data_IF_563012829490
#
_entry.id   IF_563012829490
#
_cell.length_a   1.000
_cell.length_b   1.000
_cell.length_c   1.000
_cell.angle_alpha   90.00
_cell.angle_beta   90.00
_cell.angle_gamma   90.00
#
_symmetry.space_group_name_H-M   'P 1'
#
loop_
_entity.id
_entity.type
_entity.pdbx_description
1 polymer ?
#
# COMPACT_ATOMS: atom_id res chain seq x y z
N UNK A 1 -2.14 48.11 16.64
CA UNK A 1 -1.90 47.48 15.62
C UNK A 1 -0.80 46.42 15.40
N UNK A 2 -1.15 45.21 16.13
CA UNK A 2 -0.56 43.87 16.09
C UNK A 2 0.36 43.59 14.72
N UNK A 3 1.37 43.08 13.94
CA UNK A 3 1.81 42.17 13.02
C UNK A 3 1.18 41.10 13.23
N UNK A 4 -0.22 40.77 12.41
CA UNK A 4 -0.41 38.75 12.25
C UNK A 4 0.76 38.21 11.45
N UNK A 5 1.26 37.27 12.60
CA UNK A 5 1.87 36.01 12.00
C UNK A 5 1.74 35.20 10.85
N UNK A 6 1.67 35.67 9.79
CA UNK A 6 1.24 34.15 9.12
C UNK A 6 2.45 33.49 9.25
N UNK A 7 2.28 31.77 10.02
CA UNK A 7 3.13 31.00 9.89
C UNK A 7 2.24 29.90 8.90
N UNK A 8 2.76 30.24 8.27
CA UNK A 8 2.81 29.27 7.13
C UNK A 8 3.93 28.28 6.90
N UNK A 9 4.22 27.18 7.41
CA UNK A 9 5.53 26.48 7.64
C UNK A 9 6.39 26.71 6.40
N UNK A 10 7.41 27.44 6.09
CA UNK A 10 7.63 27.20 4.73
C UNK A 10 9.05 26.15 4.58
N UNK A 11 7.76 24.94 4.54
CA UNK A 11 8.48 23.81 3.84
C UNK A 11 9.59 24.22 2.69
N UNK A 12 10.94 24.07 2.90
CA UNK A 12 12.13 24.40 2.28
C UNK A 12 12.17 23.48 1.35
N UNK A 13 13.22 23.67 0.13
CA UNK A 13 13.35 23.18 -1.60
C UNK A 13 13.69 21.48 -1.09
N UNK A 14 13.75 21.09 -0.23
CA UNK A 14 13.98 19.66 0.12
C UNK A 14 12.67 18.53 0.25
N UNK A 15 11.55 19.23 0.37
CA UNK A 15 9.60 18.42 0.10
C UNK A 15 9.27 17.57 -0.80
N UNK A 16 9.02 16.65 -0.42
CA UNK A 16 8.18 16.14 -1.45
C UNK A 16 6.60 15.57 -1.18
N UNK A 17 6.00 15.90 -2.55
CA UNK A 17 4.64 16.41 -2.57
C UNK A 17 3.96 15.19 -3.39
N UNK A 18 2.84 14.78 -3.25
CA UNK A 18 2.06 13.91 -4.22
C UNK A 18 1.35 14.92 -5.42
N UNK A 19 1.34 14.35 -6.55
CA UNK A 19 0.62 15.22 -7.60
C UNK A 19 -0.02 14.27 -8.45
N UNK A 20 -0.02 12.96 -8.26
CA UNK A 20 -1.11 12.01 -8.56
C UNK A 20 -1.49 11.15 -8.19
N UNK A 21 -2.49 10.52 -7.83
CA UNK A 21 -3.35 8.87 -7.22
C UNK A 21 -4.67 8.44 -7.88
N UNK A 22 -4.01 6.95 -7.36
CA UNK A 22 -5.08 6.19 -8.42
C UNK A 22 -4.91 4.54 -7.55
N UNK A 23 -6.14 4.19 -7.35
CA UNK A 23 -6.20 2.76 -6.84
C UNK A 23 -7.47 2.16 -7.29
N UNK A 24 -7.35 0.59 -7.43
CA UNK A 24 -8.42 -0.06 -7.58
C UNK A 24 -8.39 -1.29 -5.96
N UNK A 25 -9.58 -1.24 -5.63
CA UNK A 25 -10.36 -1.99 -4.68
C UNK A 25 -11.82 -2.51 -4.88
N UNK A 26 -12.15 -3.08 -3.50
CA UNK A 26 -12.81 -3.85 -3.35
C UNK A 26 -14.71 -2.73 -3.38
N UNK A 27 -14.07 -1.47 -3.23
CA UNK A 27 -14.80 -0.63 -3.05
C UNK A 27 -15.03 0.36 -5.11
N UNK A 28 -14.30 -0.47 -5.77
CA UNK A 28 -14.39 0.46 -6.82
C UNK A 28 -12.95 0.71 -7.53
N UNK A 29 -13.18 1.07 -8.84
CA UNK A 29 -11.87 1.12 -9.35
C UNK A 29 -10.82 2.56 -9.66
N UNK A 30 -11.31 3.04 -9.24
CA UNK A 30 -10.11 4.24 -8.88
C UNK A 30 -10.24 4.89 -7.19
N UNK A 31 -9.15 6.25 -7.31
CA UNK A 31 -8.70 6.58 -5.92
C UNK A 31 -10.48 7.52 -5.06
N UNK A 32 -11.14 7.87 -6.16
CA UNK A 32 -12.11 8.48 -5.78
C UNK A 32 -13.13 7.88 -5.31
N UNK A 33 -13.66 6.43 -5.31
CA UNK A 33 -14.24 5.55 -5.65
C UNK A 33 -13.91 4.91 -4.05
N UNK A 34 -12.61 4.56 -3.91
CA UNK A 34 -12.10 4.44 -2.45
C UNK A 34 -12.09 5.40 -1.38
N UNK A 35 -12.10 6.41 -1.82
CA UNK A 35 -11.98 7.63 -0.99
C UNK A 35 -13.64 7.69 -0.72
N UNK A 36 -14.70 7.88 -1.47
CA UNK A 36 -15.88 8.27 -1.40
C UNK A 36 -16.78 7.24 -0.65
N UNK A 37 -16.37 5.50 -1.09
CA UNK A 37 -16.92 4.70 -0.60
C UNK A 37 -16.78 4.38 1.32
N UNK A 38 -15.22 4.60 1.22
CA UNK A 38 -14.71 5.02 2.79
C UNK A 38 -15.20 5.71 3.54
N UNK A 39 -15.37 7.00 3.06
CA UNK A 39 -16.21 8.43 3.84
C UNK A 39 -17.46 7.75 4.11
N UNK A 40 -18.35 6.86 2.96
CA UNK A 40 -19.53 6.61 3.53
C UNK A 40 -19.63 5.39 4.99
N UNK A 41 -18.63 4.73 4.94
CA UNK A 41 -18.61 3.55 5.94
C UNK A 41 -19.17 2.23 4.73
N UNK A 42 -18.86 2.35 3.24
CA UNK A 42 -19.29 1.05 2.45
C UNK A 42 -18.42 0.15 2.87
N UNK A 43 -19.08 -1.17 3.00
CA UNK A 43 -18.21 -2.64 3.38
C UNK A 43 -18.34 -3.05 1.87
N UNK A 44 -17.10 -3.45 1.58
CA UNK A 44 -16.42 -4.39 -0.26
C UNK A 44 -16.01 -5.66 0.56
N UNK A 45 -16.02 -5.99 1.47
CA UNK A 45 -16.22 -7.54 1.93
C UNK A 45 -17.16 -8.29 2.21
N UNK A 46 -17.12 -9.33 1.02
CA UNK A 46 -18.08 -10.09 0.55
C UNK A 46 -17.74 -11.52 0.51
N UNK A 47 -18.50 -12.66 0.05
CA UNK A 47 -18.10 -14.06 -0.07
C UNK A 47 -17.28 -13.86 -1.68
N UNK A 48 -15.91 -14.21 -1.38
CA UNK A 48 -14.96 -14.63 -2.49
C UNK A 48 -15.16 -15.08 -3.94
N UNK A 49 -15.17 -14.61 -4.97
CA UNK A 49 -15.56 -15.32 -6.34
C UNK A 49 -14.23 -16.17 -6.99
N UNK A 50 -13.18 -15.00 -6.65
CA UNK A 50 -11.84 -15.50 -7.60
C UNK A 50 -11.08 -16.79 -7.20
N UNK A 51 -11.82 -17.53 -6.43
CA UNK A 51 -10.69 -18.70 -5.92
C UNK A 51 -12.03 -19.51 -5.17
N UNK A 52 -12.00 -21.01 -5.40
CA UNK A 52 -12.48 -21.62 -4.27
C UNK A 52 -12.17 -21.98 -3.16
N UNK A 53 -12.71 -21.63 -2.15
CA UNK A 53 -12.66 -21.29 -1.19
C UNK A 53 -12.91 -22.83 -0.26
N UNK A 54 -12.66 -23.55 -0.30
CA UNK A 54 -12.93 -25.25 -0.22
C UNK A 54 -11.90 -25.09 1.08
N UNK A 55 -12.73 -25.95 2.34
CA UNK A 55 -11.33 -25.80 3.25
C UNK A 55 -11.41 -24.76 4.23
N UNK A 56 -11.50 -23.36 4.02
CA UNK A 56 -10.96 -22.70 4.56
C UNK A 56 -12.33 -22.10 5.89
N UNK A 57 -11.86 -21.15 6.98
CA UNK A 57 -12.82 -21.47 8.15
C UNK A 57 -13.55 -19.90 8.06
N UNK A 58 -12.92 -19.41 6.58
CA UNK A 58 -13.75 -17.76 6.38
C UNK A 58 -14.00 -18.14 4.32
N UNK A 59 -15.32 -17.70 3.98
CA UNK A 59 -15.06 -16.98 2.72
C UNK A 59 -15.25 -15.65 2.02
N UNK A 60 -15.01 -14.88 3.20
CA UNK A 60 -15.02 -13.77 3.32
C UNK A 60 -13.96 -13.01 2.60
N UNK A 61 -13.76 -11.97 1.95
CA UNK A 61 -12.90 -10.92 1.66
C UNK A 61 -12.71 -9.61 0.50
N UNK A 62 -12.27 -8.88 0.70
CA UNK A 62 -12.34 -7.61 -0.29
C UNK A 62 -11.31 -7.86 -1.64
N UNK A 63 -12.67 -8.58 -2.54
CA UNK A 63 -12.58 -8.96 -3.87
C UNK A 63 -12.52 -7.46 -4.52
N UNK A 64 -11.80 -7.40 -5.62
CA UNK A 64 -12.08 -6.63 -6.96
C UNK A 64 -13.02 -7.29 -7.85
N UNK A 65 -14.13 -6.83 -7.76
CA UNK A 65 -15.20 -7.26 -9.13
C UNK A 65 -15.34 -6.47 -9.97
N UNK A 66 -15.47 -4.71 -10.31
CA UNK A 66 -14.62 -4.52 -11.21
C UNK A 66 -13.98 -4.91 -12.25
N UNK A 67 -14.28 -4.53 -13.55
CA UNK A 67 -12.58 -5.79 -14.74
C UNK A 67 -11.41 -4.81 -14.54
N UNK A 68 -10.90 -5.49 -14.81
CA UNK A 68 -9.12 -5.06 -14.23
C UNK A 68 -8.80 -5.72 -15.72
N UNK A 69 -9.05 -4.26 -16.68
CA UNK A 69 -8.25 -3.94 -18.28
C UNK A 69 -7.60 -2.87 -18.24
N UNK A 70 -6.13 -2.96 -17.78
CA UNK A 70 -5.59 -1.80 -18.25
C UNK A 70 -5.09 -1.46 -19.49
N UNK A 71 -5.17 -0.42 -19.77
CA UNK A 71 -4.91 0.50 -21.11
C UNK A 71 -3.38 0.03 -22.21
N UNK A 72 -2.49 -0.45 -20.76
CA UNK A 72 -1.01 -0.35 -21.05
C UNK A 72 -1.16 -2.50 -20.62
N UNK A 73 -0.15 -2.79 -21.95
CA UNK A 73 0.33 -4.25 -21.84
C UNK A 73 1.55 -4.06 -21.09
N UNK A 74 1.83 -5.29 -20.19
CA UNK A 74 2.80 -5.58 -20.09
C UNK A 74 2.98 -7.40 -20.81
N UNK A 75 4.41 -8.10 -20.72
CA UNK A 75 4.70 -9.12 -20.86
C UNK A 75 4.45 -10.22 -20.53
N UNK A 76 3.14 -10.86 -20.62
CA UNK A 76 2.69 -12.18 -20.32
C UNK A 76 3.38 -13.49 -21.30
N UNK A 77 3.64 -14.42 -19.73
CA UNK A 77 4.29 -15.78 -21.42
C UNK A 77 2.57 -16.60 -21.39
N UNK A 78 2.20 -17.22 -22.01
CA UNK A 78 1.44 -18.45 -22.85
C UNK A 78 0.16 -17.62 -22.05
N UNK A 79 -0.47 -16.66 -22.51
CA UNK A 79 -1.45 -16.57 -21.98
C UNK A 79 -1.56 -15.95 -20.65
N UNK A 80 -0.47 -16.43 -19.50
CA UNK A 80 -0.81 -15.84 -18.33
C UNK A 80 -0.63 -15.07 -17.82
N UNK A 81 -1.74 -14.12 -17.01
CA UNK A 81 -1.79 -12.65 -16.59
C UNK A 81 -1.77 -12.76 -15.31
N UNK A 82 -0.75 -12.20 -14.42
CA UNK A 82 -0.72 -12.12 -13.30
C UNK A 82 -1.07 -10.99 -12.78
N UNK A 83 -2.61 -11.42 -11.97
CA UNK A 83 -3.59 -10.50 -11.17
C UNK A 83 -2.81 -8.98 -10.60
N UNK A 84 -1.92 -9.11 -9.66
CA UNK A 84 -1.11 -8.25 -8.89
C UNK A 84 -0.63 -6.81 -9.93
N UNK A 85 0.24 -7.93 -11.05
CA UNK A 85 0.66 -6.23 -12.21
C UNK A 85 -0.58 -5.37 -12.74
N UNK A 86 -1.47 -6.58 -13.07
CA UNK A 86 -2.76 -5.81 -13.93
C UNK A 86 -3.53 -4.76 -12.85
N UNK A 87 -4.19 -4.92 -11.73
CA UNK A 87 -4.42 -4.17 -10.49
C UNK A 87 -2.94 -2.97 -10.60
N UNK A 88 -1.77 -3.25 -10.57
CA UNK A 88 -0.68 -2.01 -10.51
C UNK A 88 -0.88 -0.74 -11.37
N UNK A 89 -1.41 -1.89 -12.99
CA UNK A 89 -1.58 -1.26 -13.95
C UNK A 89 -2.63 0.07 -14.20
N UNK A 90 -3.76 -0.93 -13.76
CA UNK A 90 -5.04 0.55 -13.25
C UNK A 90 -4.73 1.47 -12.54
N UNK A 91 -4.40 1.51 -11.58
CA UNK A 91 -4.34 2.10 -10.35
C UNK A 91 -2.90 3.23 -10.75
N UNK A 92 -1.62 2.53 -11.65
CA UNK A 92 -0.86 3.72 -12.16
C UNK A 92 -1.44 4.72 -12.88
N UNK A 93 -2.45 4.23 -14.42
CA UNK A 93 -2.92 4.61 -15.04
C UNK A 93 -3.36 6.04 -14.43
N UNK A 94 -4.50 5.48 -13.38
CA UNK A 94 -4.86 7.03 -12.83
C UNK A 94 -3.94 7.92 -12.20
N UNK A 95 -2.93 6.78 -11.22
CA UNK A 95 -2.01 8.31 -10.99
C UNK A 95 -1.20 9.19 -11.71
N UNK A 96 -0.72 8.50 -12.83
CA UNK A 96 0.24 9.22 -13.84
C UNK A 96 -0.73 10.29 -14.65
N UNK A 97 -2.15 10.03 -14.77
CA UNK A 97 -2.69 11.26 -15.69
C UNK A 97 -2.49 12.28 -15.23
N UNK A 98 -2.01 12.25 -13.69
CA UNK A 98 -1.76 13.71 -13.52
C UNK A 98 -0.99 14.76 -13.70
N UNK A 99 0.12 13.97 -14.57
CA UNK A 99 1.06 14.73 -14.56
C UNK A 99 1.39 14.71 -16.51
N UNK A 100 2.06 15.71 -17.09
CA UNK A 100 1.83 16.38 -18.59
C UNK A 100 3.18 14.75 -18.77
N UNK A 101 2.38 14.14 -19.96
CA UNK A 101 3.41 13.73 -20.73
C UNK A 101 4.70 14.24 -21.25
N UNK A 102 5.79 13.63 -21.10
CA UNK A 102 7.28 13.85 -21.26
C UNK A 102 7.90 14.84 -20.53
N UNK A 103 6.40 15.54 -19.42
CA UNK A 103 7.36 16.72 -18.56
C UNK A 103 8.82 16.10 -17.72
N UNK A 104 8.93 14.43 -17.46
CA UNK A 104 10.34 13.74 -16.47
C UNK A 104 10.68 13.03 -17.62
N UNK A 105 11.94 13.14 -17.98
CA UNK A 105 12.46 12.50 -18.80
C UNK A 105 12.64 10.98 -18.04
N UNK A 106 12.40 9.92 -18.93
CA UNK A 106 12.33 8.52 -18.36
C UNK A 106 13.48 8.10 -17.67
N UNK A 107 14.57 8.65 -17.90
CA UNK A 107 15.95 8.19 -17.20
C UNK A 107 16.03 8.14 -16.06
N UNK A 108 15.08 9.95 -15.57
CA UNK A 108 14.74 10.80 -14.15
C UNK A 108 13.81 10.20 -13.50
N UNK A 109 12.58 9.41 -14.57
CA UNK A 109 11.56 8.82 -13.84
C UNK A 109 11.55 7.73 -13.11
N UNK A 110 11.52 7.17 -11.55
CA UNK A 110 11.69 5.88 -10.97
C UNK A 110 10.54 5.44 -10.59
N UNK A 111 10.00 3.94 -10.53
CA UNK A 111 9.41 3.10 -9.95
C UNK A 111 9.61 2.28 -8.93
N UNK A 112 8.69 2.58 -7.94
CA UNK A 112 9.23 1.93 -5.97
C UNK A 112 7.78 1.11 -6.32
N UNK A 113 7.88 0.06 -5.91
CA UNK A 113 6.28 -0.90 -5.80
C UNK A 113 6.27 -1.80 -4.62
N UNK A 114 5.58 -1.76 -3.80
CA UNK A 114 5.78 -2.20 -2.33
C UNK A 114 4.51 -3.97 -3.12
N UNK A 115 5.13 -5.07 -2.52
CA UNK A 115 3.92 -6.13 -2.65
C UNK A 115 4.67 -7.42 -1.60
N UNK A 116 3.30 -8.31 -1.43
CA UNK A 116 3.89 -9.36 -0.37
C UNK A 116 3.39 -10.48 -1.14
N UNK A 117 2.90 -10.63 -2.11
CA UNK A 117 2.40 -11.79 -3.11
C UNK A 117 2.59 -11.82 -4.73
N UNK A 118 3.10 -11.21 -5.26
CA UNK A 118 3.38 -10.22 -6.71
C UNK A 118 4.60 -11.88 -6.82
N UNK A 119 3.83 -12.23 -8.13
CA UNK A 119 4.97 -13.58 -8.46
C UNK A 119 4.54 -15.24 -7.98
N UNK A 120 3.46 -15.02 -6.93
CA UNK A 120 3.18 -16.02 -6.14
C UNK A 120 2.27 -16.76 -7.19
N UNK A 121 1.44 -16.48 -8.19
CA UNK A 121 0.57 -17.06 -8.94
C UNK A 121 1.18 -17.63 -9.78
N UNK A 122 2.22 -17.09 -10.96
CA UNK A 122 3.06 -17.01 -11.47
C UNK A 122 4.11 -18.70 -10.89
N UNK A 123 4.41 -18.35 -9.84
CA UNK A 123 5.08 -19.49 -9.43
C UNK A 123 3.90 -20.87 -8.81
N UNK A 124 2.54 -20.60 -8.62
CA UNK A 124 1.78 -21.68 -8.59
C UNK A 124 1.51 -22.46 -9.67
N UNK A 125 1.31 -21.69 -11.03
CA UNK A 125 1.24 -21.86 -12.76
C UNK A 125 2.29 -23.08 -12.84
N UNK A 126 3.47 -22.38 -12.54
CA UNK A 126 4.66 -22.96 -12.69
C UNK A 126 5.08 -24.35 -12.03
N UNK A 127 4.77 -24.50 -10.72
CA UNK A 127 4.93 -25.90 -9.99
C UNK A 127 3.82 -26.48 -10.41
N UNK A 128 2.43 -26.02 -10.86
CA UNK A 128 1.03 -26.87 -11.12
C UNK A 128 1.75 -27.68 -12.71
N UNK A 129 2.15 -27.07 -13.86
CA UNK A 129 2.67 -27.87 -14.53
C UNK A 129 3.87 -28.41 -14.61
N UNK A 130 5.12 -28.93 -13.58
CA UNK A 130 5.53 -29.64 -13.24
C UNK A 130 4.86 -30.72 -12.67
N UNK A 131 3.63 -30.34 -11.83
CA UNK A 131 3.35 -31.49 -11.01
C UNK A 131 2.61 -32.55 -11.79
N UNK A 132 1.77 -32.02 -12.91
CA UNK A 132 1.00 -32.64 -14.05
C UNK A 132 2.20 -33.13 -15.31
N UNK A 133 3.72 -33.03 -15.08
CA UNK A 133 4.79 -33.94 -15.58
C UNK A 133 4.50 -32.82 -17.01
N UNK A 134 4.26 -31.80 -17.23
CA UNK A 134 4.01 -30.80 -18.18
C UNK A 134 5.67 -30.24 -18.17
N UNK A 135 6.60 -28.99 -19.05
CA UNK A 135 7.12 -28.35 -18.96
C UNK A 135 6.94 -26.98 -18.85
N UNK A 136 6.99 -26.51 -18.03
CA UNK A 136 6.76 -25.13 -17.77
C UNK A 136 7.22 -24.18 -18.86
N UNK A 137 6.44 -23.31 -18.92
CA UNK A 137 6.53 -21.83 -19.88
C UNK A 137 7.55 -21.03 -18.93
N UNK A 138 9.10 -20.95 -19.65
CA UNK A 138 10.70 -20.35 -18.87
C UNK A 138 10.07 -19.05 -18.65
N UNK A 139 9.22 -17.90 -19.46
CA UNK A 139 9.10 -16.59 -18.95
C UNK A 139 8.31 -16.77 -17.89
N UNK A 140 7.78 -17.82 -16.72
CA UNK A 140 7.12 -17.87 -16.02
C UNK A 140 7.71 -17.33 -15.02
N UNK A 141 8.98 -17.92 -14.75
CA UNK A 141 10.38 -17.77 -13.98
C UNK A 141 10.56 -16.34 -14.00
N UNK A 142 10.61 -15.30 -15.05
CA UNK A 142 10.47 -13.68 -14.73
C UNK A 142 9.36 -13.55 -13.89
N UNK A 143 8.04 -13.60 -13.84
CA UNK A 143 7.40 -12.73 -13.39
C UNK A 143 7.21 -13.44 -11.69
N UNK A 144 7.65 -14.46 -11.09
CA UNK A 144 8.24 -15.47 -10.18
C UNK A 144 8.25 -14.42 -9.09
N UNK A 145 9.16 -13.57 -9.34
CA UNK A 145 9.78 -12.42 -8.46
C UNK A 145 9.10 -11.05 -7.88
N UNK A 146 9.37 -10.86 -7.02
CA UNK A 146 7.98 -9.61 -6.25
C UNK A 146 8.94 -8.29 -7.36
N UNK A 147 10.02 -8.81 -8.41
CA UNK A 147 10.54 -7.25 -8.90
C UNK A 147 9.79 -7.32 -10.13
N UNK A 148 9.29 -8.34 -10.67
CA UNK A 148 8.27 -8.53 -11.51
C UNK A 148 7.32 -7.20 -11.92
N UNK A 149 6.74 -7.20 -10.48
CA UNK A 149 6.15 -6.29 -10.46
C UNK A 149 6.05 -4.57 -10.84
N UNK A 150 7.53 -4.26 -10.39
CA UNK A 150 8.07 -3.28 -11.00
C UNK A 150 8.05 -2.78 -12.28
N UNK A 151 9.25 -4.32 -12.41
CA UNK A 151 9.49 -3.88 -14.07
C UNK A 151 8.47 -4.04 -14.91
N UNK A 152 7.31 -4.39 -14.84
CA UNK A 152 6.16 -4.38 -15.76
C UNK A 152 5.47 -3.49 -15.50
N UNK A 153 5.29 -2.66 -14.73
CA UNK A 153 5.26 -1.09 -14.36
C UNK A 153 5.94 -0.72 -14.98
N UNK A 154 7.12 -0.47 -14.74
CA UNK A 154 7.78 0.51 -14.95
C UNK A 154 8.22 0.53 -17.10
N UNK A 155 8.10 -0.99 -17.66
CA UNK A 155 7.78 -1.26 -19.15
C UNK A 155 6.91 -0.76 -19.35
N UNK A 156 5.51 -0.94 -19.30
CA UNK A 156 4.26 -0.48 -19.76
C UNK A 156 4.50 1.11 -20.15
N UNK A 157 5.30 2.11 -18.90
CA UNK A 157 4.94 3.66 -18.93
C UNK A 157 6.37 4.21 -19.45
N UNK A 158 7.01 3.19 -19.95
CA UNK A 158 8.76 3.20 -20.24
C UNK A 158 8.96 4.42 -19.38
N UNK A 159 9.10 3.94 -17.95
CA UNK A 159 9.73 4.63 -17.17
C UNK A 159 11.33 4.10 -17.02
N UNK A 160 12.77 4.74 -17.05
CA UNK A 160 13.80 4.75 -17.10
C UNK A 160 14.91 4.70 -16.08
N UNK A 161 14.42 5.22 -15.31
CA UNK A 161 14.86 5.79 -13.56
C UNK A 161 15.06 4.59 -12.75
N UNK A 162 15.55 4.56 -11.84
CA UNK A 162 15.07 3.61 -10.52
C UNK A 162 14.14 2.69 -10.60
N UNK A 163 14.02 1.54 -10.57
CA UNK A 163 12.96 0.52 -10.61
C UNK A 163 13.18 -0.69 -9.60
N UNK A 164 12.56 -0.43 -8.75
CA UNK A 164 12.62 -1.54 -7.32
C UNK A 164 11.24 -1.63 -6.58
N UNK A 165 11.73 -2.97 -6.54
CA UNK A 165 9.90 -3.56 -5.66
C UNK A 165 10.27 -3.95 -4.05
N UNK A 166 9.81 -3.69 -3.16
CA UNK A 166 9.85 -3.61 -1.76
C UNK A 166 9.21 -4.51 -1.47
N UNK A 167 9.70 -5.70 -0.22
CA UNK A 167 8.98 -6.64 0.09
C UNK A 167 8.98 -6.82 1.73
N UNK A 168 8.72 -6.07 2.33
CA UNK A 168 8.13 -5.71 3.69
C UNK A 168 7.23 -6.12 4.63
N UNK A 169 6.41 -6.72 4.27
CA UNK A 169 5.03 -7.55 4.08
C UNK A 169 4.26 -6.72 4.43
N UNK A 170 3.21 -6.43 5.00
CA UNK A 170 2.01 -5.34 4.81
C UNK A 170 2.55 -4.26 4.93
N UNK A 171 3.86 -3.33 5.13
CA UNK A 171 4.16 -2.78 5.56
C UNK A 171 4.89 -1.84 4.52
N UNK A 172 4.90 -2.96 3.20
CA UNK A 172 5.66 -3.00 1.46
C UNK A 172 5.22 -1.56 0.68
N UNK A 173 4.18 -1.37 0.59
CA UNK A 173 3.29 -0.26 0.11
C UNK A 173 3.71 0.99 0.83
N UNK A 174 3.40 0.77 2.04
CA UNK A 174 3.53 2.75 2.65
C UNK A 174 5.26 2.54 2.55
N UNK A 175 6.24 1.34 2.71
CA UNK A 175 7.73 1.62 2.59
C UNK A 175 8.48 2.18 1.25
N UNK A 176 7.78 1.74 0.16
CA UNK A 176 8.02 2.06 -1.12
C UNK A 176 7.71 3.09 -1.44
N UNK A 177 6.67 3.83 -0.65
CA UNK A 177 6.46 4.96 -0.52
C UNK A 177 7.64 6.23 -0.47
N UNK A 178 8.00 5.15 1.16
CA UNK A 178 9.17 6.29 1.93
C UNK A 178 10.46 6.23 0.89
N UNK A 179 10.82 5.13 0.39
CA UNK A 179 11.72 5.19 -0.27
C UNK A 179 12.06 5.81 -1.45
N UNK A 180 10.50 6.16 -2.21
CA UNK A 180 10.58 7.07 -3.38
C UNK A 180 10.64 8.24 -2.76
N UNK A 181 10.30 9.07 -1.76
CA UNK A 181 10.60 10.42 -1.04
C UNK A 181 11.96 10.30 -0.85
N UNK A 182 12.93 9.47 -0.35
CA UNK A 182 14.48 8.94 -0.20
C UNK A 182 15.02 9.34 -1.42
N UNK A 183 15.03 8.83 -2.51
CA UNK A 183 15.19 8.65 -4.07
C UNK A 183 15.65 10.35 -4.69
N UNK A 184 13.88 10.89 -4.35
CA UNK A 184 13.73 12.21 -4.93
C UNK A 184 14.40 12.88 -3.67
N UNK A 185 14.54 13.21 -2.24
CA UNK A 185 15.51 14.00 -1.75
C UNK A 185 17.07 13.80 -2.24
N UNK A 186 17.92 12.83 -2.32
CA UNK A 186 18.78 12.21 -2.75
C UNK A 186 19.31 12.94 -4.46
N UNK A 187 18.20 13.11 -5.01
CA UNK A 187 18.05 13.42 -6.32
C UNK A 187 18.72 12.47 -7.17
N UNK A 188 18.11 11.25 -6.87
CA UNK A 188 18.59 10.12 -7.68
C UNK A 188 17.26 9.69 -9.11
N UNK A 189 16.16 10.64 -8.63
CA UNK A 189 14.89 10.78 -9.99
C UNK A 189 14.57 12.03 -9.37
N UNK A 190 13.18 12.61 -10.19
CA UNK A 190 12.38 13.93 -10.38
C UNK A 190 11.37 13.45 -10.20
N UNK A 191 10.77 12.30 -10.72
CA UNK A 191 9.47 11.70 -10.28
C UNK A 191 9.54 10.55 -9.82
N UNK A 192 8.80 9.87 -9.28
CA UNK A 192 8.64 8.60 -8.71
C UNK A 192 7.28 7.76 -8.58
N UNK A 193 6.99 6.78 -9.44
CA UNK A 193 6.05 6.02 -9.46
C UNK A 193 6.30 5.07 -8.05
N UNK A 194 5.05 5.48 -7.13
CA UNK A 194 5.69 4.15 -5.74
C UNK A 194 3.76 3.79 -5.31
N UNK A 195 4.07 3.19 -4.43
CA UNK A 195 2.80 2.40 -3.89
C UNK A 195 3.23 0.68 -3.82
N UNK A 196 1.42 -0.30 -4.13
CA UNK A 196 1.52 -1.39 -3.43
C UNK A 196 0.83 -1.91 -4.64
N UNK A 197 0.87 -3.45 -4.63
CA UNK A 197 -0.11 -4.13 -5.14
C UNK A 197 -0.02 -5.66 -4.87
N UNK A 198 -1.31 -5.98 -4.46
CA UNK A 198 -1.20 -7.36 -4.53
C UNK A 198 -2.52 -7.78 -4.72
N UNK A 199 -2.47 -8.75 -5.34
CA UNK A 199 -3.79 -10.04 -5.67
C UNK A 199 -4.18 -11.14 -4.59
N UNK A 200 -5.45 -11.83 -4.76
CA UNK A 200 -5.92 -13.00 -4.33
C UNK A 200 -5.11 -14.14 -4.02
N UNK A 201 -4.58 -15.10 -3.37
CA UNK A 201 -4.11 -16.26 -3.61
C UNK A 201 -4.56 -17.11 -2.77
N UNK A 202 -5.00 -18.21 -3.23
CA UNK A 202 -5.04 -19.29 -2.15
C UNK A 202 -4.13 -19.84 -1.27
N UNK A 203 -2.53 -19.63 -1.68
CA UNK A 203 -1.57 -20.04 -0.54
C UNK A 203 -1.32 -19.02 0.32
N UNK A 204 -2.00 -17.79 0.34
CA UNK A 204 -2.75 -16.23 1.58
C UNK A 204 -3.56 -16.89 1.87
N UNK A 205 -4.68 -17.30 1.40
CA UNK A 205 -5.65 -17.63 1.86
C UNK A 205 -5.57 -18.61 2.87
N UNK A 206 -4.92 -19.98 2.69
CA UNK A 206 -4.43 -20.76 3.30
C UNK A 206 -3.24 -20.82 4.53
N UNK A 207 -2.52 -20.06 4.40
CA UNK A 207 -1.58 -19.59 5.47
C UNK A 207 -2.39 -18.76 6.36
N UNK A 208 -3.00 -17.93 6.15
CA UNK A 208 -3.62 -16.69 6.99
C UNK A 208 -4.77 -17.37 8.07
N UNK A 209 -5.40 -18.47 7.12
CA UNK A 209 -6.23 -19.66 7.56
C UNK A 209 -5.55 -20.92 8.65
N UNK A 210 -4.55 -21.42 8.53
CA UNK A 210 -3.31 -22.22 9.50
C UNK A 210 -3.11 -21.16 10.72
N UNK A 211 -2.85 -19.83 10.81
CA UNK A 211 -2.79 -19.12 11.55
C UNK A 211 -3.76 -18.81 12.21
N UNK A 212 -5.41 -19.34 11.84
CA UNK A 212 -6.29 -18.69 13.20
C UNK A 212 -6.23 -16.99 12.95
N UNK A 213 -6.21 -16.23 12.07
CA UNK A 213 -6.11 -15.02 12.21
C UNK A 213 -7.53 -14.33 11.26
N UNK A 214 -8.25 -15.21 10.42
CA UNK A 214 -9.23 -14.69 9.47
C UNK A 214 -10.43 -14.78 10.10
N UNK A 215 -11.30 -13.70 10.04
CA UNK A 215 -12.37 -13.60 10.92
C UNK A 215 -13.39 -14.32 9.95
N UNK A 216 -14.52 -14.61 10.77
CA UNK A 216 -15.83 -15.66 10.07
C UNK A 216 -16.66 -14.83 9.76
N UNK A 217 -16.62 -13.22 9.84
CA UNK A 217 -17.42 -12.05 9.58
C UNK A 217 -17.02 -10.67 9.18
N UNK A 218 -17.36 -10.14 8.52
CA UNK A 218 -16.12 -8.66 7.98
C UNK A 218 -15.31 -7.86 9.01
N UNK A 219 -14.27 -8.33 9.29
CA UNK A 219 -13.27 -7.44 10.25
C UNK A 219 -13.79 -6.34 10.75
N UNK A 220 -13.49 -5.95 12.20
CA UNK A 220 -13.92 -4.90 13.18
C UNK A 220 -12.99 -4.36 13.38
N UNK A 221 -11.45 -3.66 12.88
CA UNK A 221 -10.91 -3.61 13.81
C UNK A 221 -11.03 -2.15 14.47
N UNK A 222 -10.37 -2.61 16.02
CA UNK A 222 -10.60 -1.92 17.39
C UNK A 222 -12.04 -2.44 18.29
N UNK A 223 -12.80 -2.81 17.67
CA UNK A 223 -13.76 -3.11 18.40
C UNK A 223 -13.50 -4.72 19.22
N UNK A 224 -14.42 -4.36 20.95
CA UNK A 224 -13.89 -5.20 21.77
C UNK A 224 -14.47 -6.50 20.97
N UNK A 225 -15.20 -6.98 20.34
CA UNK A 225 -15.62 -7.96 19.37
C UNK A 225 -14.58 -8.47 18.29
N UNK A 226 -13.83 -8.20 18.21
CA UNK A 226 -13.38 -8.49 16.95
C UNK A 226 -12.78 -9.68 16.78
N UNK A 227 -12.31 -10.16 15.48
CA UNK A 227 -12.39 -12.22 15.86
C UNK A 227 -11.26 -12.30 14.62
N UNK A 228 -10.61 -11.53 14.07
CA UNK A 228 -9.85 -11.50 13.07
C UNK A 228 -9.68 -10.38 11.85
N UNK A 229 -9.10 -10.67 10.79
CA UNK A 229 -8.71 -9.94 9.69
C UNK A 229 -9.41 -10.78 8.60
N UNK A 230 -10.28 -9.88 7.66
CA UNK A 230 -10.46 -10.08 6.14
C UNK A 230 -9.34 -10.11 5.09
N UNK A 231 -9.36 -10.65 4.32
CA UNK A 231 -8.17 -10.36 3.21
C UNK A 231 -8.78 -9.54 2.23
N UNK A 232 -7.64 -8.54 2.04
CA UNK A 232 -8.14 -7.60 0.24
C UNK A 232 -7.39 -8.00 -0.74
N UNK A 233 -7.69 -7.51 -1.69
CA UNK A 233 -6.54 -7.53 -2.95
C UNK A 233 -7.01 -5.99 -3.43
N UNK A 234 -6.41 -5.73 -4.01
CA UNK A 234 -6.01 -4.42 -5.05
C UNK A 234 -4.93 -3.29 -5.31
N UNK A 235 -4.88 -2.35 -5.51
CA UNK A 235 -3.50 -1.46 -5.79
C UNK A 235 -4.11 -0.23 -5.66
N UNK A 236 -2.89 0.86 -4.46
CA UNK A 236 -2.36 1.89 -4.41
C UNK A 236 -1.24 2.51 -4.65
N UNK A 237 -1.50 3.72 -5.88
CA UNK A 237 -0.28 4.11 -6.25
C UNK A 237 -0.65 5.70 -6.26
N UNK A 238 0.76 5.99 -5.97
CA UNK A 238 0.62 7.68 -5.87
C UNK A 238 1.85 7.97 -6.93
N UNK A 239 1.96 9.54 -7.56
CA UNK A 239 2.79 9.78 -8.13
C UNK A 239 3.58 11.16 -7.37
N UNK A 240 5.08 10.61 -6.83
CA UNK A 240 5.88 12.12 -6.21
C UNK A 240 6.90 12.61 -7.31
N UNK A 241 6.94 13.70 -6.59
CA UNK A 241 8.00 14.99 -7.18
C UNK A 241 8.57 16.03 -5.79
N UNK A 242 9.54 16.16 -6.02
CA UNK A 242 9.91 17.25 -5.12
C UNK A 242 9.01 18.37 -5.26
N UNK A 243 8.84 19.45 -4.04
CA UNK A 243 8.00 20.54 -3.70
C UNK A 243 8.29 21.39 -4.70
N UNK A 244 9.60 21.93 -4.95
CA UNK A 244 10.09 22.49 -5.79
C UNK A 244 9.77 22.36 -6.99
N UNK A 245 10.01 21.12 -7.31
CA UNK A 245 9.94 20.82 -9.08
C UNK A 245 8.24 20.89 -9.43
N UNK A 246 7.51 20.55 -8.57
CA UNK A 246 5.69 21.13 -8.54
C UNK A 246 5.72 22.29 -8.40
N UNK A 247 6.00 23.36 -7.87
CA UNK A 247 5.95 24.51 -7.68
C UNK A 247 6.30 25.25 -9.31
N UNK A 248 7.77 24.34 -9.53
CA UNK A 248 8.39 25.06 -11.23
C UNK A 248 7.32 24.73 -12.21
N UNK A 249 6.67 23.27 -12.15
CA UNK A 249 5.94 23.30 -13.29
C UNK A 249 4.44 23.59 -12.77
N UNK A 250 4.17 24.35 -12.50
CA UNK A 250 2.78 24.38 -12.05
C UNK A 250 1.67 23.10 -11.73
N UNK A 251 2.56 21.99 -10.86
CA UNK A 251 1.74 21.32 -10.73
C UNK A 251 1.24 20.79 -9.30
N UNK A 252 -0.50 20.49 -9.49
CA UNK A 252 -1.23 20.44 -8.04
C UNK A 252 -0.28 19.38 -7.42
N UNK A 253 -0.89 19.98 -6.26
CA UNK A 253 0.09 19.27 -4.48
C UNK A 253 -1.18 19.00 -4.14
N UNK A 254 -1.54 17.51 -3.76
CA UNK A 254 -2.50 16.82 -3.60
C UNK A 254 -2.34 16.68 -1.64
N UNK A 255 -1.01 16.41 -1.52
CA UNK A 255 -0.26 16.05 0.27
C UNK A 255 1.21 16.05 -0.36
N UNK A 256 1.59 16.55 0.93
CA UNK A 256 3.38 16.38 1.15
C UNK A 256 3.48 14.97 1.90
N UNK A 257 4.49 14.08 1.77
CA UNK A 257 5.05 13.42 2.49
C UNK A 257 5.96 14.08 3.61
N UNK A 258 5.87 14.74 4.67
CA UNK A 258 6.41 15.38 5.97
C UNK A 258 7.60 14.16 5.87
N UNK A 259 7.41 12.94 6.55
CA UNK A 259 8.43 12.19 6.91
C UNK A 259 7.95 10.60 7.39
N UNK A 260 8.42 9.46 7.35
CA UNK A 260 8.55 8.50 7.59
C UNK A 260 9.35 7.66 8.17
N UNK A 261 9.01 6.37 9.04
CA UNK A 261 9.88 5.43 9.74
C UNK A 261 9.90 4.07 9.52
N UNK A 262 11.01 3.52 9.98
CA UNK A 262 11.11 2.21 9.82
C UNK A 262 11.46 1.37 11.17
N UNK A 263 11.17 0.43 11.52
CA UNK A 263 12.00 -0.41 12.67
C UNK A 263 11.30 -1.95 12.62
N UNK A 264 11.92 -2.92 12.85
CA UNK A 264 11.56 -4.26 13.55
C UNK A 264 11.39 -4.68 14.55
N UNK A 265 10.38 -5.46 15.29
CA UNK A 265 10.17 -6.17 16.62
C UNK A 265 11.63 -6.28 16.92
N UNK A 266 11.98 -7.49 16.42
CA UNK A 266 12.86 -8.76 16.57
C UNK A 266 12.21 -9.25 17.75
N UNK A 267 10.68 -9.52 17.75
CA UNK A 267 10.25 -10.46 19.20
C UNK A 267 9.68 -11.45 18.20
N UNK A 268 8.95 -12.22 17.82
CA UNK A 268 8.31 -13.27 17.68
C UNK A 268 8.37 -13.00 16.19
N UNK A 269 7.88 -14.32 14.97
CA UNK A 269 8.12 -14.77 13.46
C UNK A 269 6.58 -14.05 13.04
N UNK A 270 5.56 -13.89 14.21
CA UNK A 270 4.20 -13.75 13.25
C UNK A 270 3.46 -12.69 13.90
N UNK A 271 3.64 -12.54 15.40
CA UNK A 271 3.13 -12.30 16.53
C UNK A 271 3.84 -10.50 16.85
N UNK A 272 3.07 -9.21 16.58
CA UNK A 272 3.47 -7.89 17.18
C UNK A 272 4.01 -7.55 19.20
N UNK A 273 5.23 -7.14 19.37
CA UNK A 273 5.42 -7.06 20.76
C UNK A 273 4.06 -6.24 21.38
N UNK A 274 3.72 -7.33 22.20
CA UNK A 274 2.32 -6.81 23.30
C UNK A 274 2.24 -4.86 23.53
N UNK A 275 3.43 -4.35 23.85
CA UNK A 275 3.61 -3.12 24.25
C UNK A 275 4.05 -2.09 23.20
N UNK A 276 4.09 -2.62 21.84
CA UNK A 276 3.95 -2.10 20.41
C UNK A 276 5.48 -1.28 19.86
N UNK A 277 6.27 -1.68 20.87
CA UNK A 277 7.68 -0.94 20.86
C UNK A 277 8.59 -0.66 19.26
N UNK A 278 8.16 -1.81 18.38
CA UNK A 278 8.63 -1.24 17.25
C UNK A 278 7.76 -0.44 16.24
N UNK A 279 6.64 -0.39 16.54
CA UNK A 279 5.20 0.48 15.38
C UNK A 279 5.70 1.74 16.25
N UNK A 280 5.70 1.86 18.14
CA UNK A 280 6.11 3.07 18.68
C UNK A 280 7.35 3.60 17.86
N UNK A 281 8.49 3.10 17.82
CA UNK A 281 10.02 3.43 17.19
C UNK A 281 9.51 4.03 15.45
N UNK A 282 8.72 3.65 14.88
CA UNK A 282 8.41 3.80 13.61
C UNK A 282 7.98 4.98 13.15
N UNK A 283 6.85 5.61 14.47
CA UNK A 283 6.17 6.46 14.69
C UNK A 283 7.44 7.99 15.14
N UNK A 284 7.83 7.46 16.14
CA UNK A 284 8.60 8.42 16.51
C UNK A 284 9.91 8.93 15.45
N UNK A 285 10.28 8.30 15.02
CA UNK A 285 10.92 8.40 13.94
C UNK A 285 10.51 9.13 12.69
N UNK A 286 9.47 8.92 12.58
CA UNK A 286 8.27 9.56 11.20
C UNK A 286 8.04 10.79 11.87
N UNK A 287 8.34 11.23 13.22
CA UNK A 287 7.79 12.79 13.59
C UNK A 287 9.27 13.42 13.68
N UNK A 288 10.10 12.71 14.39
CA UNK A 288 11.39 13.36 13.83
C UNK A 288 11.61 13.88 12.82
N UNK A 289 11.62 12.91 11.63
CA UNK A 289 12.04 13.24 10.30
C UNK A 289 11.07 14.31 9.54
N UNK A 290 9.78 14.52 10.48
CA UNK A 290 9.07 15.26 9.69
C UNK A 290 9.10 16.86 10.46
N UNK A 291 9.60 16.86 11.66
CA UNK A 291 9.71 17.91 12.72
C UNK A 291 8.20 18.31 13.02
N UNK A 292 7.32 17.61 13.17
CA UNK A 292 5.86 17.78 13.28
C UNK A 292 6.19 17.28 14.89
N UNK A 293 5.04 18.08 15.86
CA UNK A 293 5.10 17.10 17.08
C UNK A 293 4.04 16.38 17.79
N UNK A 294 3.68 15.44 18.10
CA UNK A 294 2.26 14.63 18.43
C UNK A 294 1.05 15.96 18.26
N UNK A 295 1.03 17.07 19.02
CA UNK A 295 -0.18 17.91 18.69
C UNK A 295 -0.89 18.54 17.56
N UNK A 296 0.34 18.20 16.91
CA UNK A 296 -0.30 18.61 15.05
C UNK A 296 -1.05 17.40 14.55
N UNK A 297 -0.83 16.34 15.38
CA UNK A 297 -1.13 14.80 15.00
C UNK A 297 -3.07 14.67 14.51
N UNK A 298 -4.03 15.48 13.56
CA UNK A 298 -5.11 15.20 13.47
C UNK A 298 -5.41 14.03 13.34
N UNK A 299 -5.00 13.34 12.80
CA UNK A 299 -5.78 11.79 12.23
C UNK A 299 -4.46 10.74 12.31
N UNK A 300 -5.10 9.45 12.81
CA UNK A 300 -4.42 7.95 12.47
C UNK A 300 -4.65 7.22 11.34
N UNK A 301 -4.75 6.90 10.29
CA UNK A 301 -4.79 5.68 9.96
C UNK A 301 -4.33 4.68 9.90
N UNK A 302 -5.01 3.74 10.73
CA UNK A 302 -4.08 2.48 11.81
C UNK A 302 -4.50 1.07 10.85
N UNK A 303 -2.62 0.25 11.24
CA UNK A 303 -2.53 -0.67 10.61
C UNK A 303 -4.54 -1.88 10.25
N UNK A 304 -4.51 -1.91 12.06
CA UNK A 304 -5.80 -1.95 12.60
C UNK A 304 -6.40 -3.43 11.21
N UNK A 305 -5.99 -4.28 12.26
CA UNK A 305 -6.68 -5.56 11.36
C UNK A 305 -7.76 -6.25 11.83
N UNK A 306 -8.34 -6.19 13.02
CA UNK A 306 -9.25 -6.37 14.13
C UNK A 306 -8.93 -7.96 14.57
N UNK A 307 -7.55 -8.40 14.33
CA UNK A 307 -6.83 -9.47 14.67
C UNK A 307 -6.76 -8.88 16.63
N UNK A 308 -6.57 -10.35 17.09
CA UNK A 308 -6.52 -10.31 18.87
C UNK A 308 -5.49 -9.34 19.58
N UNK A 309 -4.56 -9.53 18.51
CA UNK A 309 -3.06 -9.31 19.12
C UNK A 309 -2.59 -7.83 18.14
N UNK A 310 -2.82 -7.42 17.13
CA UNK A 310 -2.79 -6.22 16.15
C UNK A 310 -3.12 -5.15 17.08
N UNK A 311 -4.29 -5.08 17.17
CA UNK A 311 -5.37 -3.99 17.34
C UNK A 311 -4.62 -3.09 18.92
N UNK A 312 -4.72 -4.12 20.02
CA UNK A 312 -3.94 -3.72 21.45
C UNK A 312 -2.33 -3.02 21.36
N UNK A 313 -1.49 -3.97 20.32
CA UNK A 313 -0.65 -3.78 20.35
C UNK A 313 0.20 -2.02 19.83
N UNK A 314 -0.89 -1.69 18.30
CA UNK A 314 -0.86 -0.68 18.07
C UNK A 314 -1.06 0.54 19.14
N UNK A 315 -2.64 0.04 19.58
CA UNK A 315 -2.69 0.83 20.58
C UNK A 315 -2.03 1.33 21.19
N UNK A 316 -1.40 0.36 22.34
CA UNK A 316 0.17 1.00 23.12
C UNK A 316 1.20 1.76 22.26
N UNK A 317 1.23 1.26 20.75
CA UNK A 317 2.48 1.94 20.23
C UNK A 317 2.25 3.61 19.59
N UNK A 318 0.68 3.81 19.59
CA UNK A 318 0.21 5.31 19.49
C UNK A 318 0.75 6.19 20.79
N UNK A 319 -0.03 5.76 21.48
CA UNK A 319 0.02 5.95 22.88
C UNK A 319 1.22 6.22 23.84
N UNK A 320 2.42 5.27 23.14
CA UNK A 320 3.43 5.33 23.42
C UNK A 320 4.38 6.67 22.72
N UNK A 321 4.10 6.53 21.16
CA UNK A 321 4.62 7.23 20.23
C UNK A 321 4.48 8.88 20.65
N UNK A 322 2.97 9.51 20.83
CA UNK A 322 2.04 10.50 20.69
C UNK A 322 2.02 10.99 22.42
N UNK A 323 2.19 10.26 23.28
CA UNK A 323 2.10 10.13 24.43
C UNK A 323 0.73 10.23 25.04
N UNK A 324 0.05 9.89 26.22
CA UNK A 324 -1.39 9.73 26.53
C UNK A 324 -2.31 10.68 26.48
N UNK A 325 -2.03 11.93 26.70
CA UNK A 325 -2.99 13.22 26.53
C UNK A 325 -2.90 13.35 24.61
N UNK A 326 -2.25 13.31 23.99
CA UNK A 326 -2.53 13.36 22.62
C UNK A 326 -3.02 12.24 22.15
N UNK A 327 -2.65 10.96 22.43
CA UNK A 327 -3.42 9.65 21.92
C UNK A 327 -4.46 9.82 22.06
N UNK A 328 -5.15 10.00 23.41
CA UNK A 328 -6.77 10.32 23.88
C UNK A 328 -7.41 10.90 23.03
N UNK A 329 -7.30 12.05 22.33
CA UNK A 329 -7.70 13.15 21.49
C UNK A 329 -7.59 12.90 20.03
N UNK A 330 -6.58 12.30 19.53
CA UNK A 330 -6.48 11.72 17.84
C UNK A 330 -7.55 10.40 17.99
N UNK A 331 -8.29 10.62 16.65
CA UNK A 331 -9.18 9.85 16.20
C UNK A 331 -8.13 8.50 15.24
N UNK A 332 -8.81 7.75 15.72
CA UNK A 332 -8.44 6.27 14.96
C UNK A 332 -9.04 5.74 14.81
N UNK A 333 -8.55 4.90 12.81
CA UNK A 333 -9.72 4.03 12.52
C UNK A 333 -8.89 3.18 11.51
N UNK A 334 -9.50 1.99 10.72
CA UNK A 334 -8.66 1.25 10.12
C UNK A 334 -9.48 1.10 8.62
N UNK A 335 -8.95 1.80 7.77
CA UNK A 335 -10.15 1.09 6.14
C UNK A 335 -10.14 -0.12 6.06
N UNK A 336 -9.43 -0.96 6.76
CA UNK A 336 -9.47 -2.66 6.41
C UNK A 336 -10.94 -3.00 7.14
N UNK A 337 -11.48 -2.58 7.71
CA UNK A 337 -13.27 -2.90 7.74
C UNK A 337 -13.93 -2.60 6.78
N UNK A 338 -13.16 -1.57 5.85
CA UNK A 338 -14.47 -1.98 4.39
C UNK A 338 -13.49 -2.51 2.81
N UNK A 339 -12.77 -2.33 3.14
CA UNK A 339 -11.50 -2.83 1.62
C UNK A 339 -10.64 -4.11 2.10
N UNK A 340 -11.04 -4.41 3.56
CA UNK A 340 -10.10 -5.93 3.78
C UNK A 340 -8.96 -5.65 4.09
N UNK A 341 -7.74 -6.54 4.11
CA UNK A 341 -6.15 -5.96 4.17
C UNK A 341 -5.50 -6.62 3.17
N UNK A 342 -5.12 -5.61 1.81
CA UNK A 342 -4.57 -5.74 0.92
C UNK A 342 -3.14 -6.24 1.23
N UNK A 343 -2.49 -6.56 2.02
CA UNK A 343 -1.29 -7.68 2.35
C UNK A 343 -0.10 -5.83 2.01
N UNK A 344 0.72 -6.11 0.83
CA UNK A 344 1.68 -5.60 0.30
C UNK A 344 0.88 -4.16 0.20
N UNK A 345 0.10 -4.03 -0.75
CA UNK A 345 -0.65 -2.95 -1.15
C UNK A 345 -1.61 -1.80 -0.16
N UNK A 346 -1.60 -2.53 1.20
CA UNK A 346 -2.53 -2.12 2.49
C UNK A 346 -2.03 -0.35 2.82
N UNK A 347 -0.61 -0.43 2.91
CA UNK A 347 0.09 1.01 3.17
C UNK A 347 0.11 2.32 1.73
N UNK A 348 -0.45 1.59 0.97
CA UNK A 348 -0.42 2.86 -0.21
C UNK A 348 -1.62 2.89 -0.35
N UNK A 349 -3.10 2.38 0.11
CA UNK A 349 -4.36 2.22 -0.24
C UNK A 349 -5.06 3.43 1.23
N UNK A 350 -3.99 2.69 2.26
CA UNK A 350 -4.45 3.74 3.37
C UNK A 350 -3.68 4.77 3.25
N UNK A 351 -2.01 5.50 2.24
CA UNK A 351 -1.96 6.67 2.22
C UNK A 351 -3.11 7.63 1.33
N UNK A 352 -3.53 6.79 0.59
CA UNK A 352 -4.99 7.39 -0.73
C UNK A 352 -6.05 7.99 0.08
N UNK A 353 -6.53 6.98 1.10
CA UNK A 353 -7.63 7.66 2.07
C UNK A 353 -7.19 8.66 3.31
N UNK A 354 -5.98 8.79 3.47
CA UNK A 354 -5.29 9.63 5.03
C UNK A 354 -5.45 10.92 4.01
#
# INVERSE_FOLDING_TARGET
MEPQHDSTPQHGSSGVTVVGMGAISALGPTARHLWDGARQGQVGIRPVQAMEMNGLDTKLGGEVTDPVEPSRGYRHPAGFRERSIELALVAAEEAMAALPAGLVAPERFGVVLGTCNAGLLAGREWLRAVRDGEVPDPELALLVTPQALAESVGAAFRLRGPVLAVNTACASGANAIGLAADLLRAGRADAVLAGGSDAFSDVCFAGFNALQSLSPEPATPYDAGRQGLSLGEGSGMVVLVRAGFAREHGLTAVADIAGYGLSADGFHSTAPHPEGRGAARAIESALRLSGIGPEQIGYVNGHGTGTPKNDPAETNAIRRALGEGWAARTPVSSTKSMIGHMLGAAGAAVAIVT
#
